data_IF_126222173897
#
_entry.id   IF_126222173897
#
_cell.length_a   1.000
_cell.length_b   1.000
_cell.length_c   1.000
_cell.angle_alpha   90.00
_cell.angle_beta   90.00
_cell.angle_gamma   90.00
#
_symmetry.space_group_name_H-M   'P 1'
#
loop_
_entity.id
_entity.type
_entity.pdbx_description
1 polymer ?
#
# COMPACT_ATOMS: atom_id res chain seq x y z
N UNK A 1 11.16 26.15 -9.78
CA UNK A 1 9.61 24.45 -9.53
C UNK A 1 9.12 24.37 -10.55
N UNK A 2 8.41 24.84 -11.03
CA UNK A 2 7.73 25.21 -12.12
C UNK A 2 8.38 24.37 -13.52
N UNK A 3 9.30 24.16 -13.73
CA UNK A 3 10.31 23.66 -14.83
C UNK A 3 10.95 22.45 -13.84
N UNK A 4 10.63 21.63 -12.87
CA UNK A 4 11.10 20.60 -12.60
C UNK A 4 9.90 19.63 -12.28
N UNK A 5 9.99 18.73 -12.79
CA UNK A 5 8.78 17.20 -12.97
C UNK A 5 9.67 16.34 -11.83
N UNK A 6 9.13 15.81 -10.54
CA UNK A 6 9.57 14.60 -9.96
C UNK A 6 8.89 13.76 -10.32
N UNK A 7 9.14 12.61 -11.18
CA UNK A 7 8.74 11.20 -11.27
C UNK A 7 8.41 10.74 -9.98
N UNK A 8 7.15 10.03 -10.18
CA UNK A 8 6.62 9.22 -9.34
C UNK A 8 5.81 7.73 -10.10
N UNK A 9 6.58 7.00 -10.88
CA UNK A 9 5.84 5.90 -12.06
C UNK A 9 4.88 5.22 -11.42
N UNK A 10 4.08 5.28 -9.97
CA UNK A 10 3.07 4.89 -9.63
C UNK A 10 1.50 5.50 -10.24
N UNK A 11 1.88 6.81 -10.02
CA UNK A 11 0.62 7.82 -10.79
C UNK A 11 0.69 8.08 -12.00
N UNK A 12 1.59 7.27 -13.05
CA UNK A 12 1.19 7.24 -13.96
C UNK A 12 0.48 5.88 -14.54
N UNK A 13 0.03 4.85 -13.49
CA UNK A 13 -0.28 3.94 -13.83
C UNK A 13 -1.67 3.81 -13.40
N UNK A 14 -2.82 3.40 -14.58
CA UNK A 14 -4.71 3.88 -14.58
C UNK A 14 -4.72 3.72 -13.23
N UNK A 15 -4.76 2.56 -12.98
CA UNK A 15 -5.41 1.84 -11.52
C UNK A 15 -4.69 2.95 -10.27
N UNK A 16 -3.66 3.37 -10.36
CA UNK A 16 -3.54 4.14 -9.00
C UNK A 16 -4.37 5.57 -9.29
N UNK A 17 -4.32 5.90 -10.64
CA UNK A 17 -5.52 7.02 -11.21
C UNK A 17 -7.13 6.72 -10.81
N UNK A 18 -7.05 5.81 -11.39
CA UNK A 18 -8.37 5.15 -10.81
C UNK A 18 -8.87 4.95 -9.79
N UNK A 19 -8.49 5.11 -8.08
CA UNK A 19 -8.50 5.85 -7.03
C UNK A 19 -9.40 7.24 -6.78
N UNK A 20 -8.84 7.95 -7.48
CA UNK A 20 -9.72 8.90 -7.34
C UNK A 20 -10.73 8.64 -8.35
N UNK A 21 -11.35 8.68 -9.17
CA UNK A 21 -12.07 8.31 -10.12
C UNK A 21 -13.25 7.29 -9.39
N UNK A 22 -12.83 6.08 -8.99
CA UNK A 22 -13.36 5.14 -8.25
C UNK A 22 -14.33 6.13 -7.15
N UNK A 23 -13.62 6.87 -6.34
CA UNK A 23 -13.77 7.76 -4.97
C UNK A 23 -14.88 8.66 -5.72
N UNK A 24 -14.26 9.58 -6.51
CA UNK A 24 -14.81 10.94 -6.58
C UNK A 24 -15.92 11.12 -7.97
N UNK A 25 -16.50 10.03 -8.70
CA UNK A 25 -17.41 9.98 -9.78
C UNK A 25 -18.62 9.12 -9.15
N UNK A 26 -18.41 8.19 -8.05
CA UNK A 26 -19.59 7.38 -7.68
C UNK A 26 -19.47 7.71 -6.38
N UNK A 27 -20.71 8.43 -6.23
CA UNK A 27 -21.86 8.50 -4.89
C UNK A 27 -21.91 7.61 -4.06
N UNK A 28 -21.54 6.33 -4.24
CA UNK A 28 -22.06 5.40 -3.46
C UNK A 28 -20.49 4.61 -2.55
N UNK A 29 -19.16 5.55 -2.81
CA UNK A 29 -17.83 5.23 -2.40
C UNK A 29 -18.11 6.34 -1.06
N UNK A 30 -17.86 7.49 -1.70
CA UNK A 30 -16.99 8.73 -0.91
C UNK A 30 -18.34 8.89 1.01
N UNK A 31 -19.08 8.42 0.55
CA UNK A 31 -20.06 8.83 2.28
C UNK A 31 -19.53 7.49 3.14
N UNK A 32 -19.04 6.12 2.76
CA UNK A 32 -18.42 5.29 3.59
C UNK A 32 -17.30 5.32 3.52
N UNK A 33 -16.59 6.15 2.87
CA UNK A 33 -15.27 6.33 2.89
C UNK A 33 -14.32 7.26 4.07
N UNK A 34 -14.76 6.74 4.98
CA UNK A 34 -14.39 7.38 6.43
C UNK A 34 -13.95 6.42 8.20
N UNK A 35 -13.43 7.09 8.86
CA UNK A 35 -13.49 6.24 10.13
C UNK A 35 -15.12 5.79 10.78
N UNK A 36 -16.57 6.18 10.27
CA UNK A 36 -17.96 5.84 10.07
C UNK A 36 -18.01 4.35 9.82
N UNK A 37 -17.23 4.21 9.09
CA UNK A 37 -17.44 2.75 7.66
C UNK A 37 -16.41 2.41 8.23
N UNK A 38 -15.75 2.74 8.15
CA UNK A 38 -14.10 1.54 7.57
C UNK A 38 -13.36 1.37 9.01
N UNK A 39 -12.52 0.24 9.35
CA UNK A 39 -12.15 -0.76 10.05
C UNK A 39 -10.30 -0.17 10.25
N UNK A 40 -10.06 0.08 9.09
CA UNK A 40 -8.29 -0.16 8.47
C UNK A 40 -8.57 -0.17 7.14
N UNK A 41 -7.33 0.23 6.60
CA UNK A 41 -7.01 -0.03 5.44
C UNK A 41 -5.28 -0.74 5.63
N UNK A 42 -5.51 -1.25 4.58
CA UNK A 42 -4.04 -2.34 3.77
C UNK A 42 -3.22 -1.63 2.55
N UNK A 43 -2.22 -1.42 2.42
CA UNK A 43 -1.71 -1.18 1.43
C UNK A 43 -0.04 -2.19 1.28
N UNK A 44 -0.48 -3.06 0.40
CA UNK A 44 0.89 -4.14 0.26
C UNK A 44 1.30 -3.91 -1.48
N UNK A 45 2.70 -3.65 -0.90
CA UNK A 45 3.51 -3.60 -2.47
C UNK A 45 4.50 -4.88 -2.85
N UNK A 46 4.13 -5.89 -2.73
CA UNK A 46 4.92 -7.38 -3.05
C UNK A 46 5.95 -7.35 -3.88
N UNK A 47 6.73 -7.87 -3.86
CA UNK A 47 7.75 -8.07 -5.16
C UNK A 47 8.57 -9.70 -4.63
N UNK A 48 8.34 -10.22 -5.75
CA UNK A 48 8.86 -11.93 -5.57
C UNK A 48 10.31 -12.05 -6.68
N UNK A 49 10.70 -11.04 -6.62
CA UNK A 49 12.38 -11.17 -7.15
C UNK A 49 13.09 -10.34 -6.15
N UNK A 50 14.40 -10.50 -6.01
CA UNK A 50 15.52 -9.82 -5.01
C UNK A 50 15.82 -8.87 -5.71
N UNK A 51 17.19 -8.27 -5.57
CA UNK A 51 17.76 -7.22 -5.98
C UNK A 51 18.70 -7.52 -6.83
N UNK A 52 19.22 -8.48 -7.52
CA UNK A 52 19.77 -8.89 -8.73
C UNK A 52 20.72 -8.03 -8.96
N UNK A 53 21.08 -7.11 -10.34
CA UNK A 53 21.69 -5.96 -10.62
C UNK A 53 21.97 -4.96 -10.19
N UNK A 54 20.77 -4.48 -8.85
CA UNK A 54 20.50 -3.73 -8.33
C UNK A 54 21.24 -2.98 -7.31
N UNK A 55 21.65 -4.07 -7.18
CA UNK A 55 22.29 -4.60 -5.31
C UNK A 55 23.33 -3.35 -4.40
N UNK A 56 23.82 -2.76 -5.42
CA UNK A 56 24.92 -1.55 -4.77
C UNK A 56 23.99 -0.48 -4.58
N UNK A 57 22.74 -0.11 -5.83
CA UNK A 57 21.81 0.72 -5.38
C UNK A 57 21.29 0.42 -3.73
N UNK A 58 20.42 -0.76 -3.82
CA UNK A 58 19.75 -1.45 -2.69
C UNK A 58 20.47 -1.13 -1.40
N UNK A 59 21.47 -1.47 -1.71
CA UNK A 59 22.42 -1.95 -0.03
C UNK A 59 22.44 -0.16 0.59
N UNK A 60 22.41 0.74 0.02
CA UNK A 60 21.85 2.09 0.39
C UNK A 60 20.98 2.69 0.53
N UNK A 61 19.89 2.64 -0.45
CA UNK A 61 18.29 2.82 -0.40
C UNK A 61 17.11 1.83 1.07
N UNK A 62 17.51 0.91 0.78
CA UNK A 62 16.91 -0.38 1.42
C UNK A 62 15.23 -0.07 0.94
N UNK A 63 14.25 -0.95 1.47
CA UNK A 63 13.02 -0.67 1.28
C UNK A 63 12.18 0.60 1.68
N UNK A 64 12.45 1.13 2.51
CA UNK A 64 11.99 2.21 2.98
C UNK A 64 12.05 3.21 1.84
N UNK A 65 13.37 3.97 1.41
CA UNK A 65 14.14 4.50 0.89
C UNK A 65 13.30 4.23 -0.69
N UNK A 66 13.49 3.27 -1.22
CA UNK A 66 13.52 2.74 -2.69
C UNK A 66 11.74 2.70 -3.13
N UNK A 67 10.90 1.86 -1.74
CA UNK A 67 9.15 1.79 -2.09
C UNK A 67 8.28 2.58 -1.68
N UNK A 68 8.91 2.85 0.00
CA UNK A 68 7.63 3.57 1.34
C UNK A 68 7.71 5.14 0.93
N UNK A 69 9.06 5.40 0.87
CA UNK A 69 8.94 6.92 1.21
C UNK A 69 8.74 7.63 -0.41
N UNK A 70 8.44 6.98 -1.57
CA UNK A 70 7.58 7.23 -2.76
C UNK A 70 6.42 7.02 -3.19
N UNK A 71 6.01 5.56 -3.30
CA UNK A 71 5.06 4.86 -4.23
C UNK A 71 4.06 4.49 -3.23
N UNK A 72 4.58 4.37 -1.78
CA UNK A 72 3.45 3.70 -0.63
C UNK A 72 2.99 5.18 -0.43
N UNK A 73 3.77 6.20 0.32
CA UNK A 73 3.03 7.71 0.55
C UNK A 73 2.42 8.29 -0.43
N UNK A 74 2.69 8.13 -2.27
CA UNK A 74 1.59 8.65 -2.99
C UNK A 74 0.49 7.82 -2.98
N UNK A 75 0.30 6.49 -2.75
CA UNK A 75 -0.74 5.58 -2.97
C UNK A 75 -1.41 5.82 -1.58
N UNK A 76 -0.82 5.98 -0.53
CA UNK A 76 -1.92 6.28 0.57
C UNK A 76 -2.16 7.74 0.43
N UNK A 77 -1.76 8.68 0.35
CA UNK A 77 -2.25 9.89 -0.72
C UNK A 77 -3.14 9.77 -0.79
N UNK A 78 -3.08 9.17 -2.04
CA UNK A 78 -4.86 8.99 -3.12
C UNK A 78 -5.61 8.28 -2.37
N UNK A 79 -5.59 7.66 -1.76
CA UNK A 79 -6.62 6.65 -0.64
C UNK A 79 -7.04 7.87 0.47
N UNK A 80 -6.23 8.31 0.82
CA UNK A 80 -6.82 8.90 2.05
C UNK A 80 -7.28 10.82 2.22
N UNK A 81 -6.92 11.18 0.94
CA UNK A 81 -7.17 12.56 0.63
C UNK A 81 -8.65 12.96 0.51
N UNK A 82 -9.05 14.01 0.48
CA UNK A 82 -10.51 14.99 0.63
C UNK A 82 -10.68 14.74 -1.21
N UNK A 83 -11.89 14.99 -1.50
CA UNK A 83 -12.20 15.72 -2.94
C UNK A 83 -11.35 16.97 -3.14
N UNK A 84 -10.54 16.53 -4.32
CA UNK A 84 -10.28 18.14 -4.80
C UNK A 84 -11.01 18.94 -4.96
N UNK A 85 -10.81 20.52 -5.12
CA UNK A 85 -12.04 20.97 -5.60
C UNK A 85 -12.41 20.96 -7.15
N UNK A 86 -11.31 20.74 -7.56
CA UNK A 86 -11.05 20.38 -9.47
C UNK A 86 -9.94 19.55 -9.39
N UNK A 87 -10.30 18.95 -11.06
CA UNK A 87 -9.06 18.09 -11.47
C UNK A 87 -8.02 18.53 -12.03
N UNK A 88 -7.20 19.41 -11.28
CA UNK A 88 -5.66 20.36 -11.56
C UNK A 88 -4.85 19.53 -10.93
N UNK A 89 -3.47 20.46 -11.22
CA UNK A 89 -2.47 20.06 -10.14
C UNK A 89 -2.55 20.74 -9.09
N UNK A 90 -2.69 21.83 -8.93
CA UNK A 90 -2.54 22.64 -7.55
C UNK A 90 -4.03 21.77 -6.64
N UNK A 91 -4.98 21.65 -7.25
CA UNK A 91 -5.95 21.02 -5.96
C UNK A 91 -5.75 19.51 -5.80
N UNK A 92 -5.41 19.11 -6.50
CA UNK A 92 -5.01 17.38 -6.17
C UNK A 92 -3.86 17.58 -5.14
N UNK A 93 -2.80 17.84 -5.56
CA UNK A 93 -1.45 18.50 -4.76
C UNK A 93 -1.66 18.81 -3.27
N UNK A 94 -2.16 19.66 -3.36
CA UNK A 94 -3.02 20.39 -1.82
C UNK A 94 -3.35 19.21 -1.06
N UNK A 95 -4.39 18.67 -1.63
CA UNK A 95 -5.15 17.67 -0.67
C UNK A 95 -4.18 16.25 -0.35
N UNK A 96 -3.24 16.22 -1.75
CA UNK A 96 -2.14 14.85 -0.93
C UNK A 96 -1.40 15.66 0.28
N UNK A 97 -0.86 16.77 0.68
CA UNK A 97 -0.03 17.56 1.64
C UNK A 97 -0.61 17.65 2.39
N UNK A 98 -1.93 17.65 2.54
CA UNK A 98 -3.18 17.55 3.66
C UNK A 98 -2.61 16.33 4.41
N UNK A 99 -3.10 15.46 3.73
CA UNK A 99 -3.14 13.83 4.33
C UNK A 99 -1.46 13.90 4.77
N UNK A 100 0.03 14.22 4.79
CA UNK A 100 1.04 13.60 4.70
C UNK A 100 0.96 14.81 6.15
N UNK A 101 0.57 16.23 6.02
CA UNK A 101 0.84 16.78 7.30
C UNK A 101 0.01 16.01 8.06
N UNK A 102 -0.95 15.31 8.02
CA UNK A 102 -2.00 15.02 9.24
C UNK A 102 -1.52 13.01 9.60
N UNK A 103 -0.50 12.57 8.86
CA UNK A 103 0.04 11.38 9.51
C UNK A 103 0.87 11.72 10.48
N UNK A 104 0.63 11.20 11.79
CA UNK A 104 1.16 11.07 13.05
C UNK A 104 2.43 10.46 12.82
N UNK A 105 3.34 11.25 13.42
CA UNK A 105 4.94 11.05 13.31
C UNK A 105 5.10 9.76 14.45
N UNK A 106 5.67 8.99 14.23
CA UNK A 106 6.27 7.79 14.92
C UNK A 106 7.33 8.52 15.91
N UNK A 107 7.57 8.43 17.35
CA UNK A 107 8.29 8.55 18.06
C UNK A 107 9.48 8.16 17.87
N UNK A 108 10.72 8.12 17.73
CA UNK A 108 12.12 7.25 18.10
C UNK A 108 12.09 5.98 18.50
N UNK A 109 11.60 6.36 20.50
CA UNK A 109 11.44 5.58 21.29
C UNK A 109 10.19 4.63 21.14
N UNK A 110 9.19 4.62 20.44
CA UNK A 110 7.84 3.76 20.00
C UNK A 110 8.49 3.55 19.03
N UNK A 111 9.27 3.19 17.95
CA UNK A 111 9.52 2.48 16.64
C UNK A 111 9.05 1.37 16.76
N UNK A 112 9.89 0.51 17.63
CA UNK A 112 9.02 -1.09 17.73
C UNK A 112 7.65 -1.33 17.87
N UNK A 113 6.78 -0.18 18.39
CA UNK A 113 5.39 -0.81 18.20
C UNK A 113 4.47 -0.53 16.86
N UNK A 114 4.96 0.76 15.93
CA UNK A 114 4.46 0.97 14.82
C UNK A 114 5.45 0.59 13.86
N UNK A 115 6.60 0.34 13.85
CA UNK A 115 7.51 -0.41 12.72
C UNK A 115 8.36 -2.22 12.47
N UNK A 116 8.03 -2.31 11.43
CA UNK A 116 9.18 -3.63 11.59
C UNK A 116 9.62 -3.42 10.33
N UNK A 117 10.84 -3.69 10.13
CA UNK A 117 12.22 -4.33 9.60
C UNK A 117 12.41 -5.64 8.67
N UNK A 118 12.82 -5.95 7.85
CA UNK A 118 13.06 -7.44 7.48
C UNK A 118 14.23 -7.55 6.76
N UNK A 119 14.69 -9.16 6.60
CA UNK A 119 16.00 -9.13 5.24
C UNK A 119 15.29 -10.54 4.65
N UNK A 120 15.22 -10.56 3.86
CA UNK A 120 14.74 -11.83 3.49
C UNK A 120 16.66 -13.12 3.45
N UNK A 121 16.25 -13.95 4.03
CA UNK A 121 17.33 -15.32 3.81
C UNK A 121 16.74 -16.48 2.56
N UNK A 122 17.95 -17.31 2.25
CA UNK A 122 17.71 -18.23 1.54
C UNK A 122 16.49 -19.07 2.16
N UNK A 123 15.57 -19.26 0.31
CA UNK A 123 14.08 -20.30 0.77
C UNK A 123 13.49 -20.33 -0.73
N UNK A 124 12.25 -20.57 -1.15
CA UNK A 124 11.83 -21.08 -2.49
C UNK A 124 10.87 -20.02 -2.88
N UNK A 125 11.11 -19.82 -4.19
CA UNK A 125 10.32 -18.52 -5.00
C UNK A 125 9.78 -19.50 -6.13
N UNK A 126 8.36 -19.46 -6.42
CA UNK A 126 8.00 -20.40 -7.80
C UNK A 126 8.29 -22.04 -7.92
N UNK A 127 9.09 -22.64 -7.14
CA UNK A 127 9.54 -23.36 -6.76
C UNK A 127 11.04 -23.72 -7.08
N UNK A 128 11.43 -22.77 -7.15
CA UNK A 128 12.93 -22.62 -7.42
C UNK A 128 13.68 -22.04 -6.14
N UNK A 129 14.18 -22.19 -6.13
CA UNK A 129 15.78 -22.57 -4.38
C UNK A 129 16.20 -20.66 -4.87
N UNK A 130 16.16 -20.22 -4.35
CA UNK A 130 16.66 -18.77 -4.03
C UNK A 130 17.59 -18.29 -2.95
N UNK A 131 18.57 -17.77 -3.27
CA UNK A 131 20.05 -17.36 -2.17
C UNK A 131 19.10 -15.95 -1.67
N UNK A 132 19.77 -16.15 -0.03
CA UNK A 132 18.92 -14.96 1.08
C UNK A 132 20.13 -13.49 0.40
N UNK A 133 19.51 -12.59 0.93
CA UNK A 133 19.89 -11.27 0.58
C UNK A 133 21.56 -10.76 0.71
N UNK A 134 22.14 -11.46 2.16
CA UNK A 134 23.07 -11.28 1.84
C UNK A 134 24.29 -12.46 1.63
N UNK A 135 23.73 -13.56 0.96
CA UNK A 135 23.87 -14.22 -0.38
C UNK A 135 24.08 -13.86 -1.95
N UNK A 136 23.45 -12.27 -1.82
CA UNK A 136 23.56 -11.91 -3.14
C UNK A 136 25.21 -11.11 -3.60
N UNK A 137 24.82 -11.09 -5.02
CA UNK A 137 26.21 -10.40 -5.37
C UNK A 137 26.39 -8.84 -4.98
N UNK A 138 27.45 -8.87 -4.92
CA UNK A 138 27.75 -7.00 -4.14
C UNK A 138 27.10 -6.91 -2.89
N UNK A 139 26.84 -7.88 -2.17
CA UNK A 139 25.76 -7.28 -0.88
C UNK A 139 27.35 -7.95 0.50
N UNK A 140 27.25 -7.41 1.52
CA UNK A 140 27.94 -7.55 2.78
C UNK A 140 27.37 -8.64 3.75
N UNK A 141 28.19 -9.61 3.71
CA UNK A 141 27.62 -10.56 4.72
C UNK A 141 26.76 -10.04 5.74
N UNK A 142 27.61 -8.82 6.30
CA UNK A 142 27.01 -8.58 7.67
C UNK A 142 25.90 -7.16 7.62
N UNK A 143 25.51 -7.51 6.02
CA UNK A 143 24.50 -5.71 5.74
C UNK A 143 23.14 -6.11 6.70
N UNK A 144 22.83 -4.86 6.97
CA UNK A 144 21.46 -4.62 7.96
C UNK A 144 20.56 -3.91 7.05
N UNK A 145 20.85 -3.72 5.41
CA UNK A 145 19.76 -3.30 5.36
C UNK A 145 18.43 -3.77 4.99
N UNK A 146 17.47 -2.84 5.04
CA UNK A 146 15.97 -3.94 5.01
C UNK A 146 15.27 -4.17 3.58
N UNK A 147 14.82 -5.17 3.46
CA UNK A 147 14.12 -5.91 2.36
C UNK A 147 13.02 -5.91 2.27
N UNK A 148 12.32 -5.69 3.77
CA UNK A 148 11.03 -5.62 4.08
C UNK A 148 10.87 -4.60 5.03
N UNK A 149 9.46 -4.11 4.81
CA UNK A 149 8.93 -2.92 5.75
C UNK A 149 7.79 -3.52 5.64
N UNK A 150 7.51 -2.99 7.14
CA UNK A 150 5.47 -2.89 7.65
C UNK A 150 5.62 -1.62 8.38
N UNK A 151 4.49 -0.72 8.46
CA UNK A 151 4.02 0.20 9.00
C UNK A 151 2.74 0.33 9.51
N UNK A 152 2.31 0.51 10.60
CA UNK A 152 1.16 1.13 11.72
C UNK A 152 1.46 2.46 11.11
N UNK A 153 0.63 3.20 10.56
CA UNK A 153 0.21 4.84 10.28
C UNK A 153 -1.07 5.14 11.20
N UNK A 154 -1.14 6.36 11.16
CA UNK A 154 -2.34 6.95 11.94
C UNK A 154 -2.66 8.34 11.15
N UNK A 155 -3.95 8.81 10.98
CA UNK A 155 -3.59 10.47 10.17
C UNK A 155 -4.95 10.92 10.96
N UNK A 156 -4.33 11.79 11.77
CA UNK A 156 -5.08 12.87 12.70
C UNK A 156 -5.42 13.34 12.16
N UNK A 157 -6.69 13.45 11.25
CA UNK A 157 -7.68 14.06 10.80
C UNK A 157 -9.23 13.65 10.91
N UNK A 158 -10.26 14.18 10.62
CA UNK A 158 -11.53 14.18 10.94
C UNK A 158 -12.20 12.49 10.18
N UNK A 159 -11.86 12.62 8.81
CA UNK A 159 -12.07 11.33 7.86
C UNK A 159 -11.35 10.59 8.45
N UNK A 160 -10.32 10.56 9.25
CA UNK A 160 -9.51 8.96 9.56
C UNK A 160 -8.96 8.29 10.73
N UNK A 161 -9.50 9.54 11.86
CA UNK A 161 -8.89 9.45 13.25
C UNK A 161 -9.74 8.23 13.74
N UNK A 162 -8.50 7.43 14.20
CA UNK A 162 -8.84 6.18 14.97
C UNK A 162 -9.00 4.88 13.72
N UNK A 163 -8.49 5.14 12.81
CA UNK A 163 -8.07 3.93 11.52
C UNK A 163 -6.84 3.66 11.29
N UNK A 164 -6.43 3.04 11.60
CA UNK A 164 -5.14 2.50 11.53
C UNK A 164 -4.67 1.93 9.58
N UNK A 165 -3.87 2.33 9.07
CA UNK A 165 -3.29 2.11 7.52
C UNK A 165 -2.29 1.27 7.74
N UNK A 166 -2.27 0.00 7.59
CA UNK A 166 -1.17 -0.94 7.50
C UNK A 166 -0.37 -0.88 6.13
N UNK A 167 0.66 -0.75 6.23
CA UNK A 167 1.33 -0.09 4.59
C UNK A 167 2.64 -1.38 4.94
N UNK A 168 2.87 -2.31 4.28
CA UNK A 168 3.65 -3.18 3.91
C UNK A 168 4.31 -2.79 2.46
N UNK A 169 5.77 -3.49 2.48
CA UNK A 169 6.33 -4.23 0.77
C UNK A 169 7.66 -4.65 1.39
N UNK A 170 8.16 -5.54 0.37
CA UNK A 170 9.17 -6.67 0.70
C UNK A 170 9.57 -7.13 -0.68
N UNK A 171 10.77 -7.50 -0.75
CA UNK A 171 11.39 -8.17 -2.28
C UNK A 171 11.45 -10.12 -1.32
N UNK A 172 11.17 -10.31 -2.31
CA UNK A 172 10.80 -12.83 -1.98
C UNK A 172 10.11 -12.62 -1.71
N UNK A 173 8.97 -12.31 -2.15
CA UNK A 173 7.80 -12.38 -1.11
C UNK A 173 7.13 -13.26 -2.10
N UNK A 174 6.03 -14.04 -1.66
CA UNK A 174 5.66 -15.20 -2.66
C UNK A 174 5.08 -14.69 -4.31
N UNK A 175 4.43 -13.88 -3.92
CA UNK A 175 4.39 -13.28 -5.78
C UNK A 175 4.39 -11.65 -5.64
N UNK A 176 4.53 -11.05 -7.11
CA UNK A 176 4.21 -10.14 -7.36
C UNK A 176 2.96 -9.52 -6.95
N UNK A 177 2.42 -8.37 -5.99
CA UNK A 177 1.20 -7.92 -6.23
C UNK A 177 1.46 -6.82 -5.75
N UNK A 178 0.70 -5.39 -5.97
CA UNK A 178 0.17 -4.22 -5.25
C UNK A 178 -1.34 -3.85 -5.46
N UNK A 179 -2.03 -4.08 -3.93
CA UNK A 179 -3.22 -3.62 -3.91
C UNK A 179 -3.35 -2.96 -2.23
N UNK A 180 -4.24 -1.99 -2.19
CA UNK A 180 -4.96 -1.01 -1.58
C UNK A 180 -6.36 -1.97 -1.01
N UNK A 181 -6.69 -2.13 -0.14
CA UNK A 181 -7.72 -3.10 0.71
C UNK A 181 -8.53 -2.23 1.88
N UNK A 182 -9.49 -2.10 1.65
CA UNK A 182 -10.23 -1.02 2.38
C UNK A 182 -11.40 -2.04 3.41
N UNK A 183 -10.76 -2.34 4.59
CA UNK A 183 -11.62 -3.22 5.65
C UNK A 183 -12.94 -2.41 6.24
N UNK A 184 -13.71 -2.46 5.45
CA UNK A 184 -14.98 -2.18 6.35
C UNK A 184 -15.04 -3.02 7.50
N UNK A 185 -15.98 -1.42 8.63
CA UNK A 185 -16.57 -2.50 10.04
C UNK A 185 -17.24 -3.35 9.99
N UNK A 186 -17.33 -4.41 10.85
CA UNK A 186 -18.14 -5.78 10.50
C UNK A 186 -20.68 -5.01 10.58
N UNK A 187 -21.09 -5.64 10.08
CA UNK A 187 -22.55 -5.58 10.37
C UNK A 187 -23.21 -5.08 12.01
N UNK A 188 -23.38 -3.82 12.21
CA UNK A 188 -23.65 -3.84 13.17
C UNK A 188 -25.19 -4.72 14.43
N UNK A 189 -25.48 -5.40 13.19
CA UNK A 189 -27.00 -6.13 13.83
C UNK A 189 -27.13 -7.16 12.27
N UNK A 190 -27.38 -8.04 12.42
CA UNK A 190 -27.70 -9.10 11.36
C UNK A 190 -28.74 -9.93 11.46
N UNK A 191 -29.81 -9.59 11.23
CA UNK A 191 -31.20 -10.70 11.79
C UNK A 191 -31.15 -12.30 10.99
N UNK A 192 -30.25 -12.43 10.28
CA UNK A 192 -30.19 -13.87 10.08
C UNK A 192 -29.05 -15.06 10.73
N UNK A 193 -29.25 -16.27 10.79
CA UNK A 193 -29.02 -17.14 11.68
C UNK A 193 -27.46 -17.59 10.70
N UNK A 194 -26.29 -17.63 11.69
CA UNK A 194 -25.31 -17.85 10.74
C UNK A 194 -24.58 -16.27 10.73
N UNK A 195 -25.41 -15.26 10.81
CA UNK A 195 -24.41 -13.83 10.23
C UNK A 195 -23.51 -13.61 11.10
N UNK A 196 -23.38 -14.27 12.22
CA UNK A 196 -22.09 -13.97 13.25
C UNK A 196 -20.68 -14.59 12.34
N UNK A 197 -20.66 -15.89 11.66
CA UNK A 197 -19.42 -16.14 10.94
C UNK A 197 -19.52 -15.31 9.28
N UNK A 198 -20.25 -14.08 9.42
CA UNK A 198 -19.91 -13.28 7.52
C UNK A 198 -18.66 -12.25 7.81
N UNK A 199 -17.78 -12.69 7.18
CA UNK A 199 -16.97 -11.54 6.95
C UNK A 199 -17.08 -10.25 6.54
N UNK A 200 -16.67 -9.59 7.10
CA UNK A 200 -16.68 -7.88 6.74
C UNK A 200 -16.59 -7.41 5.64
N UNK A 201 -17.39 -6.66 4.98
CA UNK A 201 -17.04 -6.04 3.38
C UNK A 201 -15.80 -5.51 3.31
N UNK A 202 -14.76 -6.03 1.98
CA UNK A 202 -13.79 -5.42 1.77
C UNK A 202 -13.76 -4.94 -0.09
N UNK A 203 -13.39 -3.53 0.27
CA UNK A 203 -13.10 -3.00 -1.42
C UNK A 203 -11.44 -3.07 -1.76
N UNK A 204 -11.19 -3.58 -2.76
CA UNK A 204 -9.78 -3.84 -2.90
C UNK A 204 -9.57 -3.62 -4.14
N UNK A 205 -8.44 -2.68 -4.40
CA UNK A 205 -8.12 -2.09 -5.48
C UNK A 205 -7.00 -2.48 -6.06
N UNK A 206 -6.84 -3.60 -7.03
CA UNK A 206 -5.57 -4.22 -7.37
C UNK A 206 -4.49 -3.11 -8.77
N UNK A 207 -4.05 -3.05 -8.23
CA UNK A 207 -2.61 -1.88 -9.65
C UNK A 207 -2.13 -2.88 -10.09
N UNK A 208 -1.66 -4.21 -9.83
CA UNK A 208 -0.73 -5.43 -10.35
C UNK A 208 -1.18 -6.25 -9.54
N UNK A 209 -0.84 -7.52 -10.31
CA UNK A 209 -0.81 -7.78 -12.03
C UNK A 209 -1.63 -7.54 -12.84
N UNK A 210 -2.85 -7.57 -12.27
CA UNK A 210 -4.46 -8.41 -12.89
C UNK A 210 -5.05 -6.57 -12.15
N UNK A 211 -5.31 -5.57 -13.06
CA UNK A 211 -5.33 -4.40 -12.63
C UNK A 211 -7.57 -4.24 -12.54
N UNK A 212 -7.82 -3.68 -11.44
CA UNK A 212 -9.23 -4.10 -11.27
C UNK A 212 -9.74 -3.45 -9.90
N UNK A 213 -10.94 -3.44 -9.53
CA UNK A 213 -11.21 -3.70 -8.25
C UNK A 213 -12.89 -4.78 -8.07
N UNK A 214 -12.12 -5.18 -6.63
CA UNK A 214 -13.25 -6.51 -5.72
C UNK A 214 -13.79 -5.76 -5.07
N UNK A 215 -14.99 -5.79 -4.53
CA UNK A 215 -16.04 -5.96 -3.64
C UNK A 215 -16.25 -7.20 -3.15
N UNK A 216 -15.70 -7.70 -1.94
CA UNK A 216 -16.62 -8.80 -1.00
C UNK A 216 -17.62 -8.11 -0.24
N UNK A 217 -18.80 -8.62 -0.73
CA UNK A 217 -20.36 -8.35 -0.01
C UNK A 217 -20.88 -9.86 0.40
N UNK A 218 -21.51 -9.87 1.31
CA UNK A 218 -22.37 -11.31 1.51
C UNK A 218 -23.98 -11.11 0.69
N UNK A 219 -24.00 -12.47 0.17
CA UNK A 219 -25.33 -12.71 -0.40
C UNK A 219 -26.24 -14.21 -0.51
N UNK A 220 -27.02 -14.17 -0.49
CA UNK A 220 -28.05 -14.93 0.18
C UNK A 220 -27.63 -16.49 -1.35
N UNK A 221 -27.46 -17.58 -0.82
CA UNK A 221 -27.27 -19.01 -0.88
C UNK A 221 -28.54 -19.10 -2.11
N UNK A 222 -28.57 -19.13 -3.56
CA UNK A 222 -29.45 -20.26 -4.51
C UNK A 222 -30.20 -21.26 -3.15
N UNK A 223 -31.53 -21.69 -3.21
CA UNK A 223 -32.22 -22.41 -2.60
C UNK A 223 -33.04 -22.16 -1.17
N UNK A 224 -33.74 -23.16 -0.85
CA UNK A 224 -35.05 -23.04 0.59
C UNK A 224 -34.27 -22.33 1.65
N UNK A 225 -33.25 -22.66 1.87
CA UNK A 225 -32.73 -21.84 3.35
C UNK A 225 -32.48 -20.55 2.81
N UNK A 226 -32.20 -19.69 4.42
CA UNK A 226 -31.61 -18.65 4.00
C UNK A 226 -30.32 -18.59 4.61
N UNK A 227 -29.01 -19.32 4.20
CA UNK A 227 -28.26 -19.03 3.93
C UNK A 227 -27.26 -17.73 3.12
N UNK A 228 -26.36 -17.13 4.41
CA UNK A 228 -25.44 -16.11 3.34
C UNK A 228 -23.91 -16.80 3.31
N UNK A 229 -23.78 -16.12 2.26
CA UNK A 229 -21.97 -16.57 1.86
C UNK A 229 -21.13 -14.80 1.33
N UNK A 230 -20.28 -15.10 1.56
CA UNK A 230 -19.12 -14.01 1.32
C UNK A 230 -19.27 -14.41 -0.26
N UNK A 231 -19.43 -13.49 -1.03
CA UNK A 231 -18.84 -13.79 -2.77
C UNK A 231 -18.32 -11.97 -3.43
N UNK A 232 -17.65 -12.12 -4.09
CA UNK A 232 -16.99 -11.07 -4.79
C UNK A 232 -17.86 -10.78 -6.41
N UNK A 233 -17.84 -9.08 -6.32
CA UNK A 233 -17.75 -8.75 -7.95
C UNK A 233 -16.42 -7.80 -7.79
N UNK A 234 -16.40 -7.99 -9.18
CA UNK A 234 -14.76 -8.10 -9.55
C UNK A 234 -15.21 -7.00 -11.00
N UNK A 235 -14.53 -6.11 -11.21
CA UNK A 235 -14.45 -5.23 -12.08
C UNK A 235 -12.96 -5.25 -12.55
N UNK A 236 -13.09 -6.17 -13.87
CA UNK A 236 -11.27 -6.00 -14.26
C UNK A 236 -11.14 -5.12 -15.78
N UNK A 237 -10.10 -4.22 -15.17
CA UNK A 237 -9.65 -3.27 -16.24
C UNK A 237 -9.54 -4.06 -17.88
N UNK A 238 -8.92 -5.16 -18.17
CA UNK A 238 -8.55 -5.48 -19.43
C UNK A 238 -10.27 -5.88 -20.29
N UNK A 239 -10.76 -6.48 -19.32
CA UNK A 239 -12.47 -7.16 -20.17
C UNK A 239 -12.90 -5.55 -19.76
N UNK A 240 -12.95 -4.88 -19.25
CA UNK A 240 -14.07 -3.61 -19.15
C UNK A 240 -13.96 -2.43 -20.09
N UNK A 241 -12.67 -2.40 -20.44
CA UNK A 241 -12.56 -1.48 -21.19
C UNK A 241 -12.06 -1.75 -22.59
N UNK A 242 -11.49 -3.11 -23.01
CA UNK A 242 -10.70 -3.69 -24.01
C UNK A 242 -9.80 -2.91 -24.74
N UNK A 243 -9.31 -2.14 -24.15
CA UNK A 243 -8.31 -0.83 -24.59
C UNK A 243 -6.45 -1.27 -23.80
N UNK A 244 -5.47 -1.21 -24.65
CA UNK A 244 -3.99 -1.57 -24.01
C UNK A 244 -3.86 0.00 -23.14
N UNK A 245 -3.55 -0.23 -22.02
CA UNK A 245 -3.47 0.18 -20.84
C UNK A 245 -1.82 0.85 -20.98
N UNK A 246 -1.65 1.76 -21.07
CA UNK A 246 -0.19 2.80 -21.42
C UNK A 246 0.62 2.66 -20.43
N UNK A 247 1.62 2.19 -21.13
CA UNK A 247 2.88 2.25 -19.80
C UNK A 247 3.02 3.60 -19.24
N UNK A 248 3.14 3.35 -17.55
CA UNK A 248 3.45 4.34 -16.98
C UNK A 248 4.48 5.85 -16.93
N UNK A 249 5.14 5.43 -17.79
CA UNK A 249 6.39 6.58 -17.95
C UNK A 249 5.83 6.70 -19.60
N UNK A 250 5.38 6.46 -20.43
CA UNK A 250 4.93 6.93 -21.57
C UNK A 250 3.83 8.18 -21.13
N UNK A 251 2.35 7.94 -20.10
CA UNK A 251 1.38 8.73 -19.51
C UNK A 251 2.67 9.98 -19.10
N UNK A 252 3.34 9.71 -18.17
CA UNK A 252 4.21 10.71 -17.56
C UNK A 252 4.96 11.97 -18.32
N UNK A 253 5.64 11.47 -19.46
CA UNK A 253 6.26 12.14 -20.35
C UNK A 253 5.22 12.67 -21.50
N UNK A 254 3.70 12.43 -21.72
CA UNK A 254 3.52 13.11 -22.40
C UNK A 254 2.59 14.32 -21.46
N UNK A 255 2.42 14.00 -20.07
CA UNK A 255 1.87 14.86 -19.36
C UNK A 255 3.15 16.50 -19.37
N UNK A 256 4.28 15.40 -19.00
CA UNK A 256 5.62 16.43 -19.00
C UNK A 256 5.76 17.89 -20.30
N UNK A 257 5.64 16.79 -21.64
CA UNK A 257 5.43 17.70 -23.04
C UNK A 257 4.61 18.18 -23.20
N UNK A 258 2.83 18.26 -22.51
CA UNK A 258 2.11 19.15 -22.42
C UNK A 258 2.00 20.20 -21.26
N UNK A 259 2.96 20.42 -20.43
CA UNK A 259 3.17 21.05 -19.54
C UNK A 259 2.44 20.81 -18.56
N UNK A 260 1.68 19.87 -18.31
CA UNK A 260 0.63 18.99 -16.69
C UNK A 260 1.19 18.78 -15.73
N UNK A 261 1.19 19.37 -14.71
CA UNK A 261 2.21 18.74 -13.69
C UNK A 261 1.32 17.76 -12.72
N UNK A 262 -0.09 17.53 -12.60
CA UNK A 262 -0.86 16.89 -12.36
C UNK A 262 -0.34 15.87 -11.39
N UNK A 263 0.29 14.93 -12.27
CA UNK A 263 0.61 13.21 -11.39
C UNK A 263 2.06 13.53 -11.05
N UNK A 264 2.80 14.98 -11.12
CA UNK A 264 3.65 14.58 -10.38
C UNK A 264 4.15 15.48 -9.33
N UNK A 265 5.39 14.89 -8.12
CA UNK A 265 5.30 15.31 -7.02
C UNK A 265 6.04 16.71 -6.70
N UNK A 266 4.99 17.06 -6.00
CA UNK A 266 5.28 18.62 -5.66
C UNK A 266 6.50 18.54 -4.28
N UNK A 267 7.54 19.40 -4.11
CA UNK A 267 8.64 19.44 -3.00
C UNK A 267 8.58 19.33 -1.66
N UNK A 268 7.24 19.87 -1.07
CA UNK A 268 6.61 19.87 0.10
C UNK A 268 5.73 18.80 0.45
N UNK A 269 5.41 17.71 -0.68
CA UNK A 269 5.13 16.25 -0.50
C UNK A 269 5.92 15.44 -0.22
N UNK A 270 6.88 15.83 -0.75
CA UNK A 270 8.53 14.69 -0.94
C UNK A 270 9.31 14.77 0.62
N UNK A 271 9.71 16.28 1.12
CA UNK A 271 9.71 16.62 2.70
C UNK A 271 8.80 16.30 3.50
N UNK A 272 7.53 16.50 3.34
CA UNK A 272 6.67 15.25 4.06
C UNK A 272 6.86 14.45 4.40
N UNK A 273 6.75 13.62 3.40
CA UNK A 273 7.21 11.87 3.50
C UNK A 273 8.24 11.76 4.37
N UNK A 274 9.01 12.42 3.62
CA UNK A 274 10.37 12.25 5.34
C UNK A 274 10.52 12.56 6.18
N UNK A 275 9.58 13.87 6.58
CA UNK A 275 9.20 14.05 8.03
C UNK A 275 8.59 13.00 9.22
N UNK A 276 7.83 11.79 8.26
CA UNK A 276 7.20 10.66 8.59
C UNK A 276 8.25 9.52 9.12
N UNK A 277 9.14 9.45 8.06
CA UNK A 277 9.90 8.51 7.75
C UNK A 277 11.49 7.98 8.57
N UNK A 278 11.92 9.46 8.60
CA UNK A 278 13.30 9.78 8.87
C UNK A 278 13.44 9.37 10.55
N UNK A 279 12.32 9.91 11.51
CA UNK A 279 12.44 9.25 12.71
C UNK A 279 12.54 7.48 12.71
N UNK A 280 11.72 6.81 12.24
CA UNK A 280 12.01 5.09 12.14
C UNK A 280 13.49 4.91 11.60
N UNK A 281 13.97 5.33 10.88
CA UNK A 281 15.47 4.94 9.94
C UNK A 281 16.68 5.38 11.02
N UNK A 282 16.02 6.32 11.33
CA UNK A 282 17.16 7.03 12.49
C UNK A 282 16.86 5.89 13.76
N UNK A 283 16.00 5.52 14.26
CA UNK A 283 15.62 4.62 15.56
C UNK A 283 16.42 3.19 14.75
N UNK A 284 15.95 2.92 13.35
CA UNK A 284 17.10 1.97 13.10
C UNK A 284 18.07 1.55 12.64
N UNK A 285 19.05 3.20 12.26
CA UNK A 285 20.02 3.10 12.26
C UNK A 285 21.28 2.62 13.73
N UNK A 286 22.46 2.24 12.79
CA UNK A 286 22.81 1.35 13.89
C UNK A 286 23.24 0.06 14.96
N UNK A 287 21.50 -0.06 14.18
CA UNK A 287 21.18 -1.42 15.29
C UNK A 287 21.89 -2.80 14.06
N UNK A 288 22.22 -3.46 15.16
CA UNK A 288 23.21 -5.03 14.14
C UNK A 288 21.84 -5.92 13.95
N UNK A 289 21.50 -6.02 14.97
CA UNK A 289 20.13 -7.08 14.46
C UNK A 289 18.87 -6.38 13.73
N UNK A 290 18.40 -7.63 12.90
CA UNK A 290 17.77 -7.67 11.22
C UNK A 290 16.33 -9.09 11.88
N UNK A 291 15.20 -8.49 11.76
CA UNK A 291 14.52 -9.88 11.83
C UNK A 291 14.60 -10.78 10.55
N UNK A 292 14.69 -12.04 10.38
CA UNK A 292 14.91 -12.34 9.04
C UNK A 292 13.66 -13.44 9.05
N UNK A 293 13.08 -13.30 7.42
CA UNK A 293 12.18 -14.27 7.05
C UNK A 293 12.45 -15.09 5.44
N UNK A 294 11.93 -16.11 6.01
CA UNK A 294 12.35 -17.16 4.45
C UNK A 294 12.04 -16.26 2.94
N UNK A 295 12.88 -16.70 2.05
CA UNK A 295 12.29 -16.25 0.61
C UNK A 295 10.96 -16.87 0.06
N UNK A 296 10.03 -16.04 -0.53
CA UNK A 296 9.03 -17.20 -0.55
C UNK A 296 7.70 -16.66 0.49
N UNK A 297 8.19 -16.19 1.58
CA UNK A 297 6.99 -15.96 2.83
C UNK A 297 6.59 -15.02 2.62
N UNK A 298 5.46 -13.91 3.41
CA UNK A 298 4.65 -13.26 3.51
C UNK A 298 5.41 -11.74 4.45
N UNK A 299 6.76 -11.87 4.69
CA UNK A 299 7.68 -11.25 5.74
C UNK A 299 8.28 -12.13 7.00
N UNK A 300 8.48 -11.12 8.03
CA UNK A 300 8.88 -11.74 9.11
C UNK A 300 7.75 -11.72 9.98
N UNK A 301 7.86 -12.28 10.96
CA UNK A 301 6.67 -13.00 12.09
C UNK A 301 6.30 -11.69 12.71
N UNK A 302 6.99 -10.72 13.37
CA UNK A 302 6.95 -9.47 13.74
C UNK A 302 6.01 -8.06 13.23
N UNK A 303 5.78 -8.84 11.45
CA UNK A 303 5.38 -7.90 11.09
C UNK A 303 3.66 -8.33 11.12
N UNK A 304 3.28 -10.09 10.99
CA UNK A 304 2.31 -10.74 11.79
C UNK A 304 1.83 -9.95 13.24
N UNK A 305 2.76 -9.86 13.99
CA UNK A 305 2.81 -9.27 15.40
C UNK A 305 1.59 -8.73 15.60
N UNK A 306 2.77 -7.62 14.36
CA UNK A 306 2.74 -5.74 14.28
C UNK A 306 0.63 -5.87 14.26
N UNK A 307 0.34 -6.31 13.18
CA UNK A 307 -1.32 -6.02 12.61
C UNK A 307 -1.65 -6.98 13.70
N UNK A 308 -1.86 -8.20 14.72
CA UNK A 308 -2.31 -8.87 15.25
C UNK A 308 -2.55 -8.40 17.15
N UNK A 309 -1.64 -7.70 17.13
CA UNK A 309 -1.68 -6.38 18.12
C UNK A 309 -3.19 -5.78 18.59
N UNK A 310 -3.40 -5.09 17.43
CA UNK A 310 -5.39 -4.37 17.09
C UNK A 310 -5.79 -5.58 16.71
N UNK A 311 -5.70 -6.94 17.31
CA UNK A 311 -6.46 -7.86 16.75
C UNK A 311 -7.15 -8.21 15.19
N UNK A 312 -6.22 -8.09 14.35
CA UNK A 312 -6.62 -7.57 12.68
C UNK A 312 -5.25 -8.51 12.07
N UNK A 313 -5.40 -8.89 10.81
CA UNK A 313 -4.57 -9.97 9.94
C UNK A 313 -4.53 -9.01 8.95
N UNK A 314 -2.90 -9.44 8.02
CA UNK A 314 -2.46 -9.05 6.81
C UNK A 314 -3.92 -10.06 5.94
N UNK A 315 -4.00 -9.44 4.93
CA UNK A 315 -4.78 -9.48 3.83
C UNK A 315 -3.23 -9.90 3.29
N UNK A 316 -3.55 -11.26 2.54
CA UNK A 316 -2.89 -12.38 1.63
C UNK A 316 -3.75 -11.93 0.47
N UNK A 317 -2.85 -11.19 -0.26
CA UNK A 317 -3.81 -11.36 -2.01
C UNK A 317 -4.11 -12.51 -2.55
#
# INVERSE_FOLDING_TARGET
ESQIYRIDHYLGKETVQNIMALRFSNSIFEPVWSQHYVDHVQITVAEDIGVGTRAGFYEQAGAMRDIVQNHLMQVLCLTAMEPPVAFDARSVREEKVKVLKAVRRIPEDEVEDFAVRGQYTRGWVWGEEVPGYREEKNISPDSTTETFVALKLHIDNWRWAGVPFYVRTGKRLPKRVTEIAIQFKPTPHAPFAGAENLEPNVLVVRVQPEEGVSLKIGAKVPGSGFEIRSVNMDLLYGTAFLEEVPDAYQRLLLDLMLGDPTLFIRADETESAWDILDPVIRAWTGKEEIPFYPAGSWGPEEADELIMRDGRKWRRP
#
